data_IF_445013337430
#
_entry.id   IF_445013337430
#
_cell.length_a   1.000
_cell.length_b   1.000
_cell.length_c   1.000
_cell.angle_alpha   90.00
_cell.angle_beta   90.00
_cell.angle_gamma   90.00
#
_symmetry.space_group_name_H-M   'P 1'
#
loop_
_entity.id
_entity.type
_entity.pdbx_description
1 polymer ?
#
# COMPACT_ATOMS: atom_id res chain seq x y z
N UNK A 1 30.67 -4.31 11.79
CA UNK A 1 31.00 -5.29 12.88
C UNK A 1 32.36 -6.62 12.21
N UNK A 2 32.25 -6.77 11.03
CA UNK A 2 33.29 -7.33 10.64
C UNK A 2 34.89 -6.49 10.39
N UNK A 3 34.57 -5.09 11.14
CA UNK A 3 35.91 -4.47 11.07
C UNK A 3 36.30 -4.16 12.16
N UNK A 4 36.41 -4.47 13.09
CA UNK A 4 37.12 -4.83 14.67
C UNK A 4 37.53 -6.42 14.60
N UNK A 5 39.28 -6.27 13.87
CA UNK A 5 39.65 -7.47 14.05
C UNK A 5 40.44 -8.06 15.32
N UNK A 6 40.08 -7.31 16.41
CA UNK A 6 40.68 -7.72 18.35
C UNK A 6 39.29 -8.49 18.93
N UNK A 7 37.95 -8.29 17.91
CA UNK A 7 37.53 -9.03 19.21
C UNK A 7 37.30 -10.49 19.23
N UNK A 8 37.15 -10.74 20.14
CA UNK A 8 37.33 -12.67 20.64
C UNK A 8 35.96 -13.50 20.10
N UNK A 9 36.16 -14.81 19.43
CA UNK A 9 35.32 -15.19 19.16
C UNK A 9 33.86 -15.15 19.69
N UNK A 10 34.22 -15.42 20.60
CA UNK A 10 32.81 -15.91 21.92
C UNK A 10 32.08 -14.36 22.18
N UNK A 11 32.59 -13.18 21.96
CA UNK A 11 32.33 -11.66 21.99
C UNK A 11 31.38 -11.70 20.49
N UNK A 12 31.83 -12.17 19.55
CA UNK A 12 31.46 -12.07 18.19
C UNK A 12 30.16 -12.85 17.94
N UNK A 13 30.23 -14.04 18.31
CA UNK A 13 29.26 -14.82 18.70
C UNK A 13 27.74 -14.58 19.09
N UNK A 14 28.20 -13.64 20.35
CA UNK A 14 27.04 -13.13 21.34
C UNK A 14 26.42 -11.77 20.55
N UNK A 15 27.61 -11.15 20.28
CA UNK A 15 27.05 -10.16 19.22
C UNK A 15 26.08 -10.83 18.03
N UNK A 16 26.22 -11.93 17.50
CA UNK A 16 24.96 -12.05 16.26
C UNK A 16 23.99 -12.90 16.93
N UNK A 17 23.91 -13.34 17.85
CA UNK A 17 23.30 -13.60 18.81
C UNK A 17 21.85 -13.08 19.70
N UNK A 18 22.84 -11.44 19.64
CA UNK A 18 22.01 -10.06 19.89
C UNK A 18 21.03 -9.50 18.56
N UNK A 19 22.54 -9.66 17.64
CA UNK A 19 21.61 -9.28 16.14
C UNK A 19 20.34 -9.68 16.68
N UNK A 20 20.40 -10.67 15.96
CA UNK A 20 18.59 -12.27 15.66
C UNK A 20 17.76 -11.72 16.52
N UNK A 21 18.46 -12.21 17.93
CA UNK A 21 17.05 -11.27 18.61
C UNK A 21 16.91 -10.16 18.16
N UNK A 22 16.89 -8.89 18.20
CA UNK A 22 16.94 -7.63 17.91
C UNK A 22 15.99 -7.34 16.60
N UNK A 23 16.22 -8.07 15.43
CA UNK A 23 15.67 -8.39 14.43
C UNK A 23 14.99 -9.19 14.03
N UNK A 24 14.62 -10.44 15.31
CA UNK A 24 13.26 -10.80 15.18
C UNK A 24 12.56 -9.97 15.92
N UNK A 25 12.86 -9.32 16.56
CA UNK A 25 11.83 -8.56 17.53
C UNK A 25 11.40 -6.98 17.34
N UNK A 26 12.41 -6.95 15.87
CA UNK A 26 12.46 -6.03 15.22
C UNK A 26 10.70 -6.20 14.00
N UNK A 27 11.08 -7.61 13.48
CA UNK A 27 9.93 -8.29 12.59
C UNK A 27 8.27 -8.44 13.29
N UNK A 28 8.60 -9.34 14.58
CA UNK A 28 7.70 -9.24 15.24
C UNK A 28 6.27 -8.37 15.67
N UNK A 29 7.35 -6.97 15.94
CA UNK A 29 6.50 -5.27 15.61
C UNK A 29 5.98 -5.00 14.52
N UNK A 30 6.46 -5.15 13.78
CA UNK A 30 6.74 -4.30 12.10
C UNK A 30 4.98 -5.22 11.88
N UNK A 31 5.27 -7.13 12.11
CA UNK A 31 4.33 -7.18 11.61
C UNK A 31 2.74 -7.22 12.53
N UNK A 32 2.93 -6.96 13.72
CA UNK A 32 1.68 -6.22 14.84
C UNK A 32 1.09 -5.29 14.30
N UNK A 33 2.18 -4.36 14.16
CA UNK A 33 1.03 -3.33 13.13
C UNK A 33 0.56 -3.16 12.29
N UNK A 34 1.26 -3.76 11.39
CA UNK A 34 0.70 -3.76 9.77
C UNK A 34 -0.37 -4.94 9.77
N UNK A 35 -0.62 -5.69 10.92
CA UNK A 35 -1.92 -6.21 11.28
C UNK A 35 -3.32 -5.41 11.35
N UNK A 36 -2.57 -4.68 12.74
CA UNK A 36 -3.60 -4.09 13.11
C UNK A 36 -4.00 -3.02 11.84
N UNK A 37 -3.28 -2.16 10.62
CA UNK A 37 -3.51 -1.24 10.08
C UNK A 37 -4.37 -1.99 8.60
N UNK A 38 -4.35 -3.04 8.37
CA UNK A 38 -4.93 -3.90 7.14
C UNK A 38 -6.47 -3.84 6.99
N UNK A 39 -6.72 -3.78 7.79
CA UNK A 39 -8.16 -3.66 7.76
C UNK A 39 -8.80 -2.25 7.41
N UNK A 40 -7.71 -1.03 7.80
CA UNK A 40 -7.68 0.18 7.56
C UNK A 40 -7.88 0.36 6.02
N UNK A 41 -6.57 0.12 5.78
CA UNK A 41 -6.44 0.37 4.49
C UNK A 41 -6.84 -0.50 3.37
N UNK A 42 -7.05 -1.87 3.92
CA UNK A 42 -8.58 -2.27 2.95
C UNK A 42 -9.25 -1.81 2.85
N UNK A 43 -9.86 -0.93 3.77
CA UNK A 43 -11.56 -0.43 4.03
C UNK A 43 -11.15 1.25 3.02
N UNK A 44 -10.26 2.06 3.15
CA UNK A 44 -9.89 2.71 2.63
C UNK A 44 -9.62 2.78 1.03
N UNK A 45 -8.94 2.09 0.59
CA UNK A 45 -8.66 1.42 -0.44
C UNK A 45 -9.87 1.20 -1.44
N UNK A 46 -10.91 0.47 -0.98
CA UNK A 46 -12.50 -0.08 -1.61
C UNK A 46 -12.95 1.21 -1.44
N UNK A 47 -13.34 1.82 -0.34
CA UNK A 47 -14.18 2.90 -0.23
C UNK A 47 -13.75 3.96 -1.29
N UNK A 48 -12.50 4.52 -1.80
CA UNK A 48 -12.09 5.19 -2.69
C UNK A 48 -11.71 4.74 -3.89
N UNK A 49 -12.14 3.54 -4.33
CA UNK A 49 -12.57 2.69 -5.64
C UNK A 49 -14.06 3.31 -5.64
N UNK A 50 -14.53 2.60 -4.85
CA UNK A 50 -16.27 3.33 -4.35
C UNK A 50 -16.48 4.99 -5.34
N UNK A 51 -15.59 5.67 -4.23
CA UNK A 51 -16.07 6.67 -4.59
C UNK A 51 -15.97 7.10 -6.22
N UNK A 52 -14.63 6.56 -6.81
CA UNK A 52 -14.19 7.20 -8.16
C UNK A 52 -15.49 6.16 -9.26
N UNK A 53 -15.70 5.12 -8.92
CA UNK A 53 -17.19 4.29 -9.77
C UNK A 53 -18.36 5.46 -9.74
N UNK A 54 -18.82 6.02 -8.63
CA UNK A 54 -19.54 6.16 -8.21
C UNK A 54 -19.80 8.10 -8.88
N UNK A 55 -18.75 8.90 -8.93
CA UNK A 55 -18.15 9.66 -9.28
C UNK A 55 -17.47 9.93 -10.40
N UNK A 56 -17.85 11.16 -11.36
CA UNK A 56 -16.78 11.46 -12.64
C UNK A 56 -15.85 11.78 -11.93
N UNK A 57 -15.97 13.02 -10.91
CA UNK A 57 -15.15 13.74 -10.32
C UNK A 57 -14.84 13.87 -8.84
N UNK A 58 -14.10 13.33 -8.00
CA UNK A 58 -14.14 13.44 -6.45
C UNK A 58 -13.14 14.45 -5.83
N UNK A 59 -14.01 15.17 -4.92
CA UNK A 59 -14.03 16.68 -4.59
C UNK A 59 -12.80 16.62 -2.97
N UNK A 60 -12.24 16.39 -3.14
CA UNK A 60 -11.32 16.75 -1.73
C UNK A 60 -10.47 18.07 -1.19
N UNK A 61 -10.68 18.28 -0.34
CA UNK A 61 -9.71 19.37 0.25
C UNK A 61 -7.91 19.73 0.01
N UNK A 62 -7.67 20.65 -0.46
CA UNK A 62 -6.40 20.52 -1.39
C UNK A 62 -5.24 20.51 -0.04
N UNK A 63 -4.26 19.74 0.02
CA UNK A 63 -3.19 19.53 0.72
C UNK A 63 -1.93 19.88 -0.76
N UNK A 64 -0.61 19.77 -0.09
CA UNK A 64 0.12 19.74 -0.31
C UNK A 64 1.14 18.95 -1.64
N UNK A 65 0.53 18.25 -1.34
CA UNK A 65 0.85 16.58 -2.14
C UNK A 65 -0.19 16.96 -3.39
N UNK A 66 -1.93 16.97 -2.85
CA UNK A 66 -2.41 17.24 -4.03
C UNK A 66 -2.13 18.37 -5.05
N UNK A 67 -1.29 19.32 -4.56
CA UNK A 67 -0.95 20.60 -5.22
C UNK A 67 0.08 20.01 -6.19
N UNK A 68 1.23 19.24 -5.63
CA UNK A 68 2.06 19.21 -6.51
C UNK A 68 1.61 17.64 -7.65
N UNK A 69 0.49 16.90 -7.11
CA UNK A 69 -0.03 15.86 -8.25
C UNK A 69 -0.20 16.67 -9.16
N UNK A 70 -1.74 17.62 -9.34
CA UNK A 70 -2.41 18.58 -9.90
C UNK A 70 -1.07 19.55 -11.13
N UNK A 71 -0.26 19.70 -10.64
CA UNK A 71 1.34 20.51 -11.21
C UNK A 71 1.23 19.68 -12.07
N UNK A 72 1.40 17.84 -11.98
CA UNK A 72 1.96 17.08 -13.04
C UNK A 72 0.92 16.36 -13.82
N UNK A 73 -0.13 15.90 -13.61
CA UNK A 73 -1.34 15.29 -14.05
C UNK A 73 -2.39 15.66 -14.25
N UNK A 74 -3.05 15.55 -15.59
CA UNK A 74 -4.07 16.03 -16.21
C UNK A 74 -5.18 15.80 -15.41
N UNK A 75 -5.34 14.39 -14.62
CA UNK A 75 -6.69 13.84 -14.34
C UNK A 75 -7.11 14.72 -12.52
N UNK A 76 -6.06 15.05 -12.25
CA UNK A 76 -6.42 16.37 -11.22
C UNK A 76 -5.99 17.70 -11.26
N UNK A 77 -7.29 18.26 -11.17
CA UNK A 77 -7.33 19.65 -11.04
C UNK A 77 -7.17 20.35 -9.73
N UNK A 78 -6.70 21.31 -9.52
CA UNK A 78 -6.48 22.75 -8.45
C UNK A 78 -7.60 23.27 -8.67
N UNK A 79 -8.87 24.02 -7.86
CA UNK A 79 -9.02 25.64 -7.63
C UNK A 79 -9.20 25.94 -6.05
N UNK A 80 -8.64 26.76 -5.81
CA UNK A 80 -8.65 27.72 -4.58
C UNK A 80 -7.92 26.48 -3.66
N UNK A 81 -8.84 26.30 -2.83
CA UNK A 81 -8.48 24.99 -1.98
C UNK A 81 -9.11 23.72 -2.02
N UNK A 82 -9.68 23.59 -3.02
CA UNK A 82 -10.02 22.26 -3.84
C UNK A 82 -8.93 21.17 -4.61
N UNK A 83 -9.22 20.11 -4.53
CA UNK A 83 -8.86 19.25 -5.27
C UNK A 83 -9.94 18.27 -5.95
N UNK A 84 -9.85 18.42 -7.34
CA UNK A 84 -10.30 17.62 -8.25
C UNK A 84 -10.16 16.41 -8.99
N UNK A 85 -10.16 15.21 -8.26
CA UNK A 85 -9.84 13.88 -9.39
C UNK A 85 -10.86 13.06 -9.97
N UNK A 86 -10.35 13.14 -11.49
CA UNK A 86 -11.30 12.83 -12.25
C UNK A 86 -11.50 11.32 -12.20
N UNK A 87 -11.98 10.32 -12.49
CA UNK A 87 -12.30 8.83 -12.71
C UNK A 87 -11.83 7.97 -14.15
N UNK A 88 -11.10 9.16 -14.41
CA UNK A 88 -10.68 9.04 -15.93
C UNK A 88 -9.30 9.58 -16.41
N UNK A 89 -8.32 8.92 -17.05
CA UNK A 89 -7.41 9.46 -17.68
C UNK A 89 -6.57 8.52 -18.95
N UNK A 90 -5.63 9.17 -19.39
CA UNK A 90 -5.21 8.42 -20.47
C UNK A 90 -3.47 7.51 -19.67
N UNK A 91 -3.88 6.07 -20.27
CA UNK A 91 -2.75 5.22 -19.78
C UNK A 91 -2.54 4.45 -21.51
N UNK A 92 -1.06 4.49 -21.60
CA UNK A 92 -0.83 3.74 -23.13
C UNK A 92 -1.79 4.16 -23.92
N UNK A 93 -1.78 5.38 -24.30
CA UNK A 93 -2.92 5.91 -25.38
C UNK A 93 -4.23 5.75 -25.14
N UNK A 94 -4.74 4.75 -24.28
CA UNK A 94 -6.26 4.81 -24.51
C UNK A 94 -6.71 5.41 -23.03
N UNK A 95 -7.91 6.39 -23.22
CA UNK A 95 -8.61 6.43 -22.52
C UNK A 95 -9.38 5.76 -21.26
N UNK A 96 -9.06 5.92 -20.01
CA UNK A 96 -9.36 4.83 -19.13
C UNK A 96 -10.28 5.21 -18.26
N UNK A 97 -10.97 4.56 -17.81
CA UNK A 97 -12.27 5.13 -17.00
C UNK A 97 -12.37 4.10 -15.48
N UNK A 98 -11.86 4.39 -14.25
CA UNK A 98 -12.38 3.87 -13.29
C UNK A 98 -13.56 3.01 -12.79
N UNK A 99 -13.96 2.08 -13.28
CA UNK A 99 -15.05 1.27 -13.21
C UNK A 99 -15.29 0.17 -12.36
N UNK A 100 -14.00 -0.68 -11.73
CA UNK A 100 -14.27 -1.38 -10.43
C UNK A 100 -13.87 -1.19 -9.28
N UNK A 101 -14.78 -2.04 -8.44
CA UNK A 101 -14.65 -2.22 -6.75
C UNK A 101 -14.18 -3.39 -6.41
N UNK A 102 -13.11 -3.78 -5.34
CA UNK A 102 -12.72 -4.65 -5.32
C UNK A 102 -13.46 -5.88 -4.80
N UNK A 103 -13.71 -6.84 -4.84
CA UNK A 103 -14.83 -7.90 -4.54
C UNK A 103 -13.98 -8.35 -3.08
N UNK A 104 -14.42 -9.09 -2.43
CA UNK A 104 -14.15 -9.35 -1.01
C UNK A 104 -12.85 -10.63 -1.52
N UNK A 105 -13.29 -11.74 -2.29
CA UNK A 105 -12.52 -12.19 -2.39
C UNK A 105 -10.89 -11.88 -2.73
N UNK A 106 -10.68 -10.76 -3.17
CA UNK A 106 -9.53 -10.00 -3.92
C UNK A 106 -9.05 -9.96 -2.43
N UNK A 107 -9.68 -8.81 -1.26
CA UNK A 107 -9.31 -8.86 -0.11
C UNK A 107 -8.69 -9.70 0.68
N UNK A 108 -9.54 -11.04 0.51
CA UNK A 108 -8.90 -12.06 1.31
C UNK A 108 -7.82 -12.43 0.85
N UNK A 109 -7.43 -12.42 -0.61
CA UNK A 109 -6.75 -13.43 -1.16
C UNK A 109 -4.97 -11.97 -0.62
N UNK A 110 -5.33 -10.79 -0.42
CA UNK A 110 -4.53 -9.92 -0.21
C UNK A 110 -4.00 -10.39 1.37
N UNK A 111 -5.22 -10.71 1.97
CA UNK A 111 -4.83 -10.92 3.49
C UNK A 111 -4.29 -11.91 3.88
N UNK A 112 -4.23 -13.40 3.03
CA UNK A 112 -3.37 -14.26 2.62
C UNK A 112 -2.47 -14.34 2.18
N UNK A 113 -1.64 -13.48 1.19
CA UNK A 113 -0.08 -12.88 0.98
C UNK A 113 0.12 -12.33 2.13
N UNK A 114 -0.67 -11.26 2.42
CA UNK A 114 0.10 -10.55 3.33
C UNK A 114 0.48 -11.37 4.65
N UNK A 115 -0.29 -12.19 4.54
CA UNK A 115 0.04 -13.49 6.07
C UNK A 115 0.97 -14.23 5.74
N UNK A 116 2.03 -14.08 4.42
CA UNK A 116 3.24 -14.91 3.85
C UNK A 116 2.84 -16.47 3.39
N UNK A 117 1.58 -16.71 3.22
CA UNK A 117 0.89 -17.59 2.96
C UNK A 117 0.79 -17.52 1.32
N UNK A 118 0.54 -18.99 0.53
CA UNK A 118 -0.05 -18.96 -0.79
C UNK A 118 -1.68 -18.83 -1.14
N UNK A 119 -1.78 -17.82 -1.60
CA UNK A 119 -3.13 -17.54 -2.10
C UNK A 119 -4.03 -18.06 -3.26
N UNK A 120 -4.37 -19.36 -3.08
CA UNK A 120 -5.09 -19.96 -4.15
C UNK A 120 -6.70 -19.46 -4.71
N UNK A 121 -6.80 -18.76 -6.02
CA UNK A 121 -7.61 -18.27 -6.53
C UNK A 121 -8.59 -19.06 -7.66
N UNK A 122 -9.68 -19.22 -7.75
CA UNK A 122 -10.23 -19.64 -8.92
C UNK A 122 -10.46 -18.71 -10.30
N UNK A 123 -10.46 -19.48 -11.51
CA UNK A 123 -10.56 -18.72 -12.86
C UNK A 123 -12.22 -17.89 -12.45
N UNK A 124 -11.93 -16.30 -12.74
CA UNK A 124 -12.97 -16.04 -12.67
C UNK A 124 -13.31 -14.75 -11.03
N UNK A 125 -12.31 -15.04 -10.43
CA UNK A 125 -12.70 -14.38 -9.09
C UNK A 125 -11.75 -13.34 -9.17
N UNK A 126 -11.14 -12.63 -10.30
CA UNK A 126 -10.63 -11.55 -10.25
C UNK A 126 -8.85 -11.55 -9.82
N UNK A 127 -8.63 -12.45 -9.83
CA UNK A 127 -7.22 -12.10 -9.58
C UNK A 127 -6.26 -11.30 -10.30
N UNK A 128 -6.47 -11.12 -11.50
CA UNK A 128 -5.88 -10.44 -12.37
C UNK A 128 -6.40 -8.91 -12.58
#
# INVERSE_FOLDING_TARGET
>A
MDSNPDMDVDEKEENYLTIDKLTKKSYEKTQEVLNQLLPEAFSVMKETARRFVQNEVVEVTANEFDRELGANQDSVNIKGDKAYYNNNWTAGGNNIVWDMIHYDVQLIGGTVLHQGKIAEMATGEGKT
#
